data_IF_812800641156
#
_entry.id   IF_812800641156
#
_cell.length_a   1.000
_cell.length_b   1.000
_cell.length_c   1.000
_cell.angle_alpha   90.00
_cell.angle_beta   90.00
_cell.angle_gamma   90.00
#
_symmetry.space_group_name_H-M   'P 1'
#
loop_
_entity.id
_entity.type
_entity.pdbx_description
1 polymer ?
#
# COMPACT_ATOMS: atom_id res chain seq x y z
N UNK A 1 -0.14 -13.81 0.93
CA UNK A 1 0.51 -12.98 1.59
C UNK A 1 1.51 -12.39 0.53
N UNK A 2 1.59 -10.71 0.05
CA UNK A 2 2.57 -10.52 -1.20
C UNK A 2 2.02 -11.42 -2.35
N UNK A 3 1.27 -11.66 -2.83
CA UNK A 3 1.21 -11.91 -4.07
C UNK A 3 1.39 -11.22 -5.48
N UNK A 4 1.56 -10.12 -5.25
CA UNK A 4 1.67 -9.44 -6.47
C UNK A 4 3.33 -9.27 -6.58
N UNK A 5 3.86 -9.34 -5.97
CA UNK A 5 5.63 -9.44 -6.31
C UNK A 5 6.22 -11.15 -6.67
N UNK A 6 5.20 -12.11 -7.23
CA UNK A 6 5.57 -12.38 -8.45
C UNK A 6 3.67 -12.27 -9.37
N UNK A 7 4.35 -13.34 -10.56
CA UNK A 7 2.85 -13.27 -11.59
C UNK A 7 2.33 -14.19 -11.47
N UNK A 8 2.52 -15.71 -11.21
CA UNK A 8 2.05 -16.67 -11.38
C UNK A 8 0.33 -16.89 -10.50
N UNK A 9 0.13 -16.08 -9.37
CA UNK A 9 -0.99 -16.53 -8.48
C UNK A 9 -1.74 -14.74 -8.47
N UNK A 10 -1.02 -13.76 -9.38
CA UNK A 10 -1.92 -12.47 -9.31
C UNK A 10 -3.63 -12.77 -10.10
N UNK A 11 -3.79 -13.58 -10.80
CA UNK A 11 -5.25 -13.21 -12.11
C UNK A 11 -5.95 -14.22 -11.04
N UNK A 12 -5.69 -14.85 -9.84
CA UNK A 12 -6.40 -15.62 -8.60
C UNK A 12 -7.05 -14.73 -8.21
N UNK A 13 -6.15 -13.98 -7.67
CA UNK A 13 -6.53 -12.97 -5.69
C UNK A 13 -7.71 -12.26 -5.87
N UNK A 14 -7.91 -11.34 -6.81
CA UNK A 14 -9.99 -11.07 -6.64
C UNK A 14 -10.62 -11.72 -6.48
N UNK A 15 -10.49 -12.84 -7.59
CA UNK A 15 -11.44 -13.85 -7.85
C UNK A 15 -11.63 -14.61 -6.50
N UNK A 16 -10.43 -14.99 -5.60
CA UNK A 16 -10.08 -15.57 -4.29
C UNK A 16 -11.02 -15.07 -3.01
N UNK A 17 -10.82 -13.76 -3.44
CA UNK A 17 -11.17 -12.70 -2.42
C UNK A 17 -13.35 -12.42 -2.86
N UNK A 18 -13.53 -12.38 -4.13
CA UNK A 18 -14.79 -12.56 -3.98
C UNK A 18 -15.34 -13.47 -3.16
N UNK A 19 -15.11 -15.06 -3.76
CA UNK A 19 -15.37 -16.05 -3.32
C UNK A 19 -15.63 -16.42 -1.58
N UNK A 20 -14.47 -15.18 -0.89
CA UNK A 20 -14.18 -15.46 0.57
C UNK A 20 -15.82 -14.44 0.48
N UNK A 21 -15.68 -13.28 0.44
CA UNK A 21 -16.79 -11.90 0.50
C UNK A 21 -18.16 -12.53 0.78
N UNK A 22 -18.52 -13.44 -0.35
CA UNK A 22 -20.05 -14.05 -0.39
C UNK A 22 -19.93 -15.23 0.28
N UNK A 23 -18.80 -15.93 0.89
CA UNK A 23 -18.94 -17.22 2.32
C UNK A 23 -19.39 -15.90 3.51
N UNK A 24 -18.65 -14.94 3.84
CA UNK A 24 -18.97 -13.97 4.63
C UNK A 24 -20.22 -13.43 4.84
N UNK A 25 -20.75 -12.93 3.74
CA UNK A 25 -21.71 -12.32 3.54
C UNK A 25 -23.47 -13.66 3.82
N UNK A 26 -22.89 -14.42 3.00
CA UNK A 26 -23.72 -16.15 3.31
C UNK A 26 -24.54 -15.71 4.49
N UNK A 27 -23.13 -15.96 5.40
CA UNK A 27 -23.16 -16.32 7.05
C UNK A 27 -23.58 -15.03 8.13
N UNK A 28 -23.48 -13.71 7.46
CA UNK A 28 -24.36 -12.55 7.75
C UNK A 28 -23.13 -11.90 8.29
N UNK A 29 -21.53 -12.21 8.44
CA UNK A 29 -20.58 -11.84 9.18
C UNK A 29 -19.62 -10.57 8.00
N UNK A 30 -20.58 -10.44 7.25
CA UNK A 30 -19.63 -8.65 6.47
C UNK A 30 -18.97 -7.59 7.51
N UNK A 31 -20.36 -7.35 8.33
CA UNK A 31 -19.89 -6.12 9.28
C UNK A 31 -19.07 -6.04 10.15
N UNK A 32 -18.28 -7.81 10.49
CA UNK A 32 -17.54 -8.05 11.41
C UNK A 32 -15.98 -8.46 10.77
N UNK A 33 -16.09 -8.99 9.89
CA UNK A 33 -14.94 -9.45 8.80
C UNK A 33 -14.69 -9.13 8.10
N UNK A 34 -13.93 -8.38 7.55
CA UNK A 34 -13.53 -7.42 6.09
C UNK A 34 -12.33 -8.63 5.13
N UNK A 35 -12.87 -8.70 4.03
CA UNK A 35 -11.48 -9.25 3.29
C UNK A 35 -10.76 -8.19 2.76
N UNK A 36 -9.51 -8.96 3.10
CA UNK A 36 -8.54 -7.61 2.30
C UNK A 36 -6.87 -8.83 1.70
N UNK A 37 -5.77 -8.32 1.73
CA UNK A 37 -4.64 -9.11 1.42
C UNK A 37 -4.01 -8.28 1.34
N UNK A 38 -2.26 -8.29 1.90
CA UNK A 38 -1.05 -8.11 2.30
C UNK A 38 -0.53 -7.49 1.15
N UNK A 39 0.19 -6.12 0.70
CA UNK A 39 1.07 -6.16 -0.12
C UNK A 39 2.72 -5.95 0.46
N UNK A 40 3.91 -6.46 -0.13
CA UNK A 40 4.60 -5.91 -0.01
C UNK A 40 4.62 -4.28 -0.24
N UNK A 41 6.01 -3.51 0.30
CA UNK A 41 6.13 -1.89 0.07
C UNK A 41 6.98 -2.06 -1.36
N UNK A 42 6.96 -2.74 -2.13
CA UNK A 42 7.48 -2.28 -3.67
C UNK A 42 6.34 -2.48 -5.17
N UNK A 43 5.07 -2.44 -4.37
CA UNK A 43 4.25 -2.68 -5.39
C UNK A 43 3.95 -1.13 -5.68
N UNK A 44 3.94 -0.03 -4.98
CA UNK A 44 3.91 1.36 -5.55
C UNK A 44 5.73 1.91 -5.39
N UNK A 45 5.75 3.02 -6.08
CA UNK A 45 7.14 3.93 -6.01
C UNK A 45 6.41 5.17 -6.17
N UNK A 46 6.98 6.44 -5.88
CA UNK A 46 7.28 7.51 -6.42
C UNK A 46 8.06 8.65 -5.55
N UNK A 47 8.21 9.39 -5.32
CA UNK A 47 8.95 10.48 -4.77
C UNK A 47 8.95 11.97 -5.08
N UNK A 48 8.76 12.83 -4.84
CA UNK A 48 8.22 12.71 -3.20
C UNK A 48 6.76 12.26 -2.76
N UNK A 49 6.82 11.64 -1.92
CA UNK A 49 4.79 10.83 -1.11
C UNK A 49 4.00 11.27 -2.30
N UNK A 50 3.96 12.41 -2.46
CA UNK A 50 2.52 12.89 -2.96
C UNK A 50 2.40 12.45 -4.27
N UNK A 51 3.62 11.92 -4.68
CA UNK A 51 3.62 11.21 -6.44
C UNK A 51 3.55 9.97 -6.72
N UNK A 52 2.99 9.21 -5.27
CA UNK A 52 2.78 7.95 -5.29
C UNK A 52 1.86 7.24 -6.36
N UNK A 53 2.74 6.31 -6.82
CA UNK A 53 1.83 5.60 -8.03
C UNK A 53 2.12 3.63 -7.65
N UNK A 54 0.84 3.21 -8.42
CA UNK A 54 1.39 1.88 -8.41
C UNK A 54 2.24 1.51 -9.26
N UNK A 55 3.27 0.29 -9.69
CA UNK A 55 4.01 -0.41 -10.66
C UNK A 55 3.06 -0.03 -11.53
N UNK A 56 3.24 -0.27 -13.11
CA UNK A 56 2.70 -0.22 -14.23
C UNK A 56 1.92 -2.10 -14.60
N UNK A 57 3.34 -2.78 -14.17
CA UNK A 57 3.21 -4.62 -14.29
C UNK A 57 2.11 -4.87 -12.95
N UNK A 58 1.41 -3.69 -12.09
CA UNK A 58 0.71 -4.49 -11.23
C UNK A 58 -0.89 -3.66 -11.29
N UNK A 59 -0.26 -2.15 -11.57
CA UNK A 59 -1.63 -1.33 -11.85
C UNK A 59 -3.06 -1.80 -11.94
N UNK A 60 -3.27 -2.47 -13.32
CA UNK A 60 -5.03 -3.13 -13.91
C UNK A 60 -5.16 -4.06 -12.56
N UNK A 61 -4.64 -5.01 -11.52
CA UNK A 61 -4.80 -5.77 -10.58
C UNK A 61 -5.08 -4.66 -9.67
N UNK A 62 -4.41 -3.85 -9.38
CA UNK A 62 -4.80 -3.10 -8.44
C UNK A 62 -5.82 -2.35 -8.27
N UNK A 63 -6.24 -1.60 -9.40
CA UNK A 63 -7.73 -1.10 -9.76
C UNK A 63 -8.85 -1.96 -9.62
N UNK A 64 -8.57 -2.80 -9.98
CA UNK A 64 -9.57 -4.06 -9.50
C UNK A 64 -9.08 -4.59 -8.33
N UNK A 65 -8.16 -4.51 -7.71
CA UNK A 65 -8.07 -4.90 -5.84
C UNK A 65 -8.90 -3.72 -4.81
N UNK A 66 -8.67 -2.53 -5.34
CA UNK A 66 -8.87 -1.40 -4.50
C UNK A 66 -10.65 -1.29 -4.92
N UNK A 67 -10.63 -1.57 -5.85
CA UNK A 67 -12.78 -1.65 -6.37
C UNK A 67 -13.29 -2.11 -5.45
N UNK A 68 -12.75 -3.71 -5.39
CA UNK A 68 -12.96 -4.25 -4.55
C UNK A 68 -13.37 -4.17 -2.75
N UNK A 69 -12.01 -3.51 -2.55
CA UNK A 69 -11.97 -3.47 -1.33
C UNK A 69 -13.11 -1.83 -1.19
N UNK A 70 -13.25 -1.36 -1.34
CA UNK A 70 -13.93 0.35 -1.44
C UNK A 70 -15.52 -0.49 -1.53
N UNK A 71 -15.80 -1.17 -2.70
CA UNK A 71 -17.46 -1.77 -2.17
C UNK A 71 -17.34 -2.41 -1.19
N UNK A 72 -16.74 -3.33 -0.45
CA UNK A 72 -17.08 -3.83 0.84
C UNK A 72 -16.30 -3.25 2.29
N UNK A 73 -15.65 -1.88 2.08
CA UNK A 73 -15.39 -1.23 2.91
C UNK A 73 -14.36 -1.62 4.17
N UNK A 74 -13.26 -2.53 2.97
CA UNK A 74 -12.22 -3.47 3.48
C UNK A 74 -11.11 -2.24 3.78
N UNK A 75 -10.07 -2.29 4.63
CA UNK A 75 -8.63 -1.94 4.21
C UNK A 75 -7.63 -2.64 3.16
N UNK A 76 -6.65 -1.49 2.62
CA UNK A 76 -5.61 -2.04 2.10
C UNK A 76 -4.53 -2.57 2.89
N UNK A 77 -4.11 -3.51 2.58
CA UNK A 77 -2.80 -4.02 3.41
C UNK A 77 -1.55 -4.01 3.17
N UNK A 78 -0.35 -3.61 3.51
CA UNK A 78 0.57 -2.86 3.51
C UNK A 78 1.78 -3.55 4.58
N UNK A 79 2.80 -4.05 4.03
CA UNK A 79 4.07 -4.60 5.26
C UNK A 79 5.14 -3.50 4.45
N UNK A 80 5.10 -2.50 4.88
CA UNK A 80 6.04 -1.27 5.05
C UNK A 80 7.65 -1.77 5.56
N UNK A 81 8.54 -1.59 5.63
CA UNK A 81 9.73 -1.84 5.77
C UNK A 81 10.76 -0.81 5.39
N UNK A 82 10.84 0.34 6.43
CA UNK A 82 12.23 1.02 5.85
C UNK A 82 13.51 0.81 5.57
N UNK A 83 13.87 -0.35 6.59
CA UNK A 83 15.34 -1.30 6.39
C UNK A 83 15.80 -1.57 4.88
N UNK A 84 14.52 -1.89 4.02
CA UNK A 84 14.86 -2.65 2.45
C UNK A 84 14.80 -1.31 1.52
N UNK A 85 14.60 -0.33 1.68
CA UNK A 85 14.26 0.95 1.09
C UNK A 85 15.77 1.68 1.46
N UNK A 86 16.34 1.61 2.85
CA UNK A 86 17.94 2.35 3.50
C UNK A 86 18.63 1.58 2.91
N UNK A 87 18.53 0.06 2.59
CA UNK A 87 19.70 -1.04 2.30
C UNK A 87 19.71 -0.93 1.08
N UNK A 88 19.03 -1.04 0.17
CA UNK A 88 18.55 -0.42 -1.20
C UNK A 88 19.75 0.95 -1.70
N UNK A 89 19.35 1.84 -0.89
CA UNK A 89 19.82 3.18 -1.54
C UNK A 89 20.13 3.75 -0.17
N UNK A 90 21.10 3.36 0.19
CA UNK A 90 22.27 3.81 1.40
C UNK A 90 22.92 5.02 1.05
N UNK A 91 23.13 5.91 -0.60
CA UNK A 91 23.86 6.52 -0.63
C UNK A 91 22.59 7.88 -0.30
N UNK A 92 21.26 7.51 -0.37
CA UNK A 92 20.15 9.15 -0.38
C UNK A 92 19.65 8.38 1.00
N UNK A 93 19.34 7.74 1.33
CA UNK A 93 18.40 7.66 2.35
C UNK A 93 19.57 6.97 3.52
N UNK A 94 19.29 7.95 4.66
CA UNK A 94 20.09 7.97 5.81
C UNK A 94 19.42 7.01 6.93
N UNK A 95 20.61 5.90 7.55
CA UNK A 95 19.95 5.51 8.30
C UNK A 95 19.11 6.09 9.79
N UNK A 96 19.89 7.22 10.44
CA UNK A 96 18.59 8.05 10.89
C UNK A 96 16.99 8.07 10.30
N UNK A 97 17.06 8.30 9.01
CA UNK A 97 15.71 8.82 8.64
C UNK A 97 15.02 7.26 8.27
N UNK A 98 15.23 6.01 8.11
CA UNK A 98 14.81 4.82 8.48
C UNK A 98 14.80 4.25 10.09
N UNK A 99 15.56 5.08 10.50
CA UNK A 99 15.52 4.63 12.23
C UNK A 99 14.40 5.18 13.34
N UNK A 100 13.46 6.41 12.43
CA UNK A 100 12.65 7.54 13.33
C UNK A 100 13.76 8.41 13.96
N UNK A 101 14.92 8.84 13.95
CA UNK A 101 16.10 9.35 14.66
C UNK A 101 16.41 10.56 13.64
N UNK A 102 15.85 11.38 12.66
CA UNK A 102 15.74 12.06 12.13
C UNK A 102 15.83 13.41 13.14
N UNK A 103 16.62 14.64 13.43
CA UNK A 103 16.21 15.92 14.16
C UNK A 103 15.65 17.23 13.27
N UNK A 104 15.38 16.61 12.31
CA UNK A 104 15.14 17.96 10.86
C UNK A 104 13.92 17.18 9.93
N UNK A 105 13.47 17.93 9.21
CA UNK A 105 12.57 17.63 8.42
C UNK A 105 13.74 16.89 7.36
N UNK A 106 13.70 15.81 6.47
CA UNK A 106 14.60 14.29 5.07
C UNK A 106 13.41 15.26 4.30
N UNK A 107 12.43 15.18 4.15
CA UNK A 107 11.40 15.72 2.92
C UNK A 107 11.00 16.27 3.03
N UNK A 108 10.55 17.88 2.00
CA UNK A 108 9.40 18.98 2.16
C UNK A 108 8.62 18.40 0.97
N UNK A 109 7.47 17.98 1.21
CA UNK A 109 6.37 17.49 0.06
C UNK A 109 5.37 18.53 -0.04
N UNK A 110 5.14 19.74 -0.58
CA UNK A 110 4.43 20.89 -0.60
C UNK A 110 3.98 21.09 0.79
N UNK A 111 2.90 20.92 1.70
CA UNK A 111 2.49 21.32 3.18
C UNK A 111 3.23 20.29 4.10
N UNK A 112 3.35 19.47 3.55
CA UNK A 112 3.86 17.39 4.40
C UNK A 112 5.36 17.83 5.02
N UNK A 113 6.08 17.68 5.79
CA UNK A 113 6.96 17.31 6.67
C UNK A 113 7.43 15.76 7.01
N UNK A 114 8.38 15.08 5.99
CA UNK A 114 8.37 13.43 6.79
C UNK A 114 9.72 13.86 7.53
N UNK A 115 9.86 13.59 8.47
CA UNK A 115 11.37 12.83 9.23
C UNK A 115 11.66 11.66 9.49
N UNK A 116 10.83 10.93 9.52
CA UNK A 116 10.72 9.57 8.95
C UNK A 116 10.45 8.60 7.85
N UNK A 117 11.10 7.65 7.13
CA UNK A 117 10.94 7.04 6.10
C UNK A 117 9.54 6.03 6.26
N UNK A 118 9.67 5.99 7.40
CA UNK A 118 8.03 5.02 7.62
C UNK A 118 6.88 5.69 6.65
N UNK A 119 6.75 7.05 7.83
CA UNK A 119 5.59 7.76 7.09
C UNK A 119 5.37 8.54 5.66
N UNK A 120 6.80 8.04 4.73
CA UNK A 120 6.90 9.01 3.81
C UNK A 120 6.39 7.96 2.80
N UNK A 121 6.88 6.42 3.25
CA UNK A 121 6.20 4.83 2.49
C UNK A 121 4.85 4.64 2.35
N UNK A 122 4.25 5.11 3.95
CA UNK A 122 3.02 5.02 3.76
C UNK A 122 2.13 6.17 3.14
N UNK A 123 2.40 7.12 3.34
CA UNK A 123 2.03 8.62 2.23
C UNK A 123 2.02 8.23 0.78
N UNK A 124 3.16 7.65 0.49
CA UNK A 124 3.42 6.84 -0.83
C UNK A 124 2.18 6.00 -1.54
N UNK A 125 2.06 5.28 -0.54
CA UNK A 125 0.84 4.33 -1.16
C UNK A 125 -0.45 4.56 -0.97
N UNK A 126 -0.59 5.56 -0.15
CA UNK A 126 -2.13 6.35 -0.10
C UNK A 126 -2.16 7.26 -1.16
N UNK A 127 -0.93 7.78 -1.94
CA UNK A 127 -0.85 8.92 -2.99
C UNK A 127 -1.41 7.83 -4.30
N UNK A 128 -0.91 6.54 -4.05
CA UNK A 128 -1.11 5.63 -4.99
C UNK A 128 -2.68 5.47 -5.18
N UNK A 129 -3.15 4.96 -4.08
CA UNK A 129 -4.46 4.65 -4.08
C UNK A 129 -5.29 5.96 -4.96
N UNK A 130 -5.17 7.19 -4.38
CA UNK A 130 -5.80 8.42 -4.54
C UNK A 130 -5.45 8.81 -5.91
N UNK A 131 -4.37 8.74 -6.73
CA UNK A 131 -4.36 8.63 -7.99
C UNK A 131 -4.47 7.40 -8.69
N UNK A 132 -5.35 6.40 -8.29
CA UNK A 132 -6.47 5.52 -8.94
C UNK A 132 -8.29 5.52 -8.60
N UNK A 133 -8.08 6.64 -7.81
CA UNK A 133 -9.14 7.31 -7.35
C UNK A 133 -9.95 7.16 -6.32
N UNK A 134 -9.10 5.96 -5.38
CA UNK A 134 -9.65 5.39 -4.26
C UNK A 134 -9.05 6.39 -2.82
N UNK A 135 -9.25 7.47 -2.48
CA UNK A 135 -8.98 8.24 -1.12
C UNK A 135 -9.29 7.91 -0.11
N UNK A 136 -10.10 7.09 0.09
CA UNK A 136 -10.69 7.03 1.46
C UNK A 136 -11.38 5.42 1.83
N UNK A 137 -9.83 4.55 0.93
CA UNK A 137 -9.69 3.80 1.82
C UNK A 137 -8.19 3.30 2.77
N UNK A 138 -8.82 2.90 4.10
CA UNK A 138 -8.01 3.25 5.07
C UNK A 138 -6.77 2.20 4.74
N UNK A 139 -5.68 2.24 4.98
CA UNK A 139 -4.35 1.90 4.83
C UNK A 139 -4.04 0.85 6.63
N UNK A 140 -3.81 -0.15 6.66
CA UNK A 140 -3.49 -1.18 7.40
C UNK A 140 -1.99 -1.47 7.58
#
# INVERSE_FOLDING_TARGET
>A
NEVLSGTQYVSYLVPAMRNIQTAIQNANLQNNIKVSTTHASDVSNGFPPSQGVFNDQVKGTMNSLLQFLSNHGSPFMANIYPYFSYTGNRASISLNYALFQSTSTVVQDGGRSYNNLFDALVDTHISAMQTLGYPNIPLI
#
